data_IF_813262186334
#
_entry.id   IF_813262186334
#
_cell.length_a   1.000
_cell.length_b   1.000
_cell.length_c   1.000
_cell.angle_alpha   90.00
_cell.angle_beta   90.00
_cell.angle_gamma   90.00
#
_symmetry.space_group_name_H-M   'P 1'
#
loop_
_entity.id
_entity.type
_entity.pdbx_description
1 polymer ?
#
# COMPACT_ATOMS: atom_id res chain seq x y z
N UNK A 1 12.89 -15.49 4.44
CA UNK A 1 13.49 -14.57 3.66
C UNK A 1 12.66 -13.50 3.76
N UNK A 2 13.80 -12.61 4.02
CA UNK A 2 12.75 -10.80 4.68
C UNK A 2 12.62 -9.83 3.31
N UNK A 3 11.74 -9.14 3.33
CA UNK A 3 10.99 -8.42 2.59
C UNK A 3 12.20 -7.57 1.75
N UNK A 4 12.74 -6.93 2.65
CA UNK A 4 13.86 -5.59 2.75
C UNK A 4 15.11 -6.15 2.30
N UNK A 5 15.86 -5.46 1.67
CA UNK A 5 17.03 -6.03 0.93
C UNK A 5 17.90 -5.15 2.31
N UNK A 6 19.12 -6.08 3.01
CA UNK A 6 19.80 -5.27 3.89
C UNK A 6 20.72 -4.08 3.33
N UNK A 7 21.00 -3.11 3.99
CA UNK A 7 21.69 -1.80 4.06
C UNK A 7 22.77 -1.70 4.44
N UNK A 8 23.80 -0.78 4.31
CA UNK A 8 24.65 -0.22 4.64
C UNK A 8 24.86 0.59 5.97
N UNK A 9 25.53 1.02 6.75
CA UNK A 9 25.11 2.21 7.86
C UNK A 9 24.53 3.40 7.15
N UNK A 10 24.12 3.73 8.00
CA UNK A 10 23.85 5.49 7.96
C UNK A 10 24.75 6.61 7.72
N UNK A 11 25.10 6.99 6.48
CA UNK A 11 26.25 7.86 6.30
C UNK A 11 26.23 9.39 6.84
N UNK A 12 25.11 9.76 7.13
CA UNK A 12 24.57 10.89 8.24
C UNK A 12 23.87 10.92 9.35
N UNK A 13 23.89 11.52 10.49
CA UNK A 13 23.09 11.54 11.86
C UNK A 13 21.65 11.71 11.64
N UNK A 14 20.71 11.70 12.15
CA UNK A 14 19.54 11.50 12.18
C UNK A 14 18.76 12.60 11.68
N UNK A 15 19.23 14.07 12.20
CA UNK A 15 18.58 15.06 12.50
C UNK A 15 18.62 15.51 10.65
N UNK A 16 20.10 15.59 10.04
CA UNK A 16 20.25 15.85 8.74
C UNK A 16 19.51 15.65 7.82
N UNK A 17 18.92 13.82 7.77
CA UNK A 17 17.99 13.49 7.14
C UNK A 17 16.37 13.94 7.29
N UNK A 18 16.13 14.01 8.25
CA UNK A 18 14.96 14.59 8.57
C UNK A 18 15.06 16.25 8.06
N UNK A 19 16.02 17.29 8.48
CA UNK A 19 16.28 18.64 7.72
C UNK A 19 16.14 18.72 6.26
N UNK A 20 16.76 17.60 5.45
CA UNK A 20 16.64 17.26 4.18
C UNK A 20 15.22 17.07 3.58
N UNK A 21 14.87 16.32 4.38
CA UNK A 21 13.62 15.64 3.90
C UNK A 21 12.31 16.71 3.61
N UNK A 22 12.34 17.59 4.80
CA UNK A 22 11.74 18.50 4.96
C UNK A 22 11.76 20.09 3.93
N UNK A 23 13.10 20.08 3.59
CA UNK A 23 13.32 20.35 2.35
C UNK A 23 12.60 19.85 0.63
N UNK A 24 13.12 18.45 0.36
CA UNK A 24 12.13 17.58 -0.26
C UNK A 24 11.06 17.52 -0.56
N UNK A 25 10.67 17.59 1.02
CA UNK A 25 9.17 17.91 0.72
C UNK A 25 8.55 19.17 -0.19
N UNK A 26 8.91 20.40 0.17
CA UNK A 26 8.58 21.65 -0.27
C UNK A 26 8.68 21.09 -1.59
N UNK A 27 9.46 20.67 -2.46
CA UNK A 27 10.01 20.50 -3.65
C UNK A 27 8.63 19.29 -4.28
N UNK A 28 8.14 18.58 -3.78
CA UNK A 28 7.48 17.93 -4.20
C UNK A 28 5.96 18.44 -4.05
N UNK A 29 5.40 19.36 -2.89
CA UNK A 29 4.49 20.15 -3.20
C UNK A 29 4.19 21.33 -4.74
N UNK A 30 5.15 22.16 -4.79
CA UNK A 30 5.63 22.83 -5.64
C UNK A 30 5.80 21.32 -6.64
N UNK A 31 6.16 20.63 -7.04
CA UNK A 31 6.31 19.48 -8.20
C UNK A 31 4.65 19.11 -8.95
N UNK A 32 3.79 19.19 -7.85
CA UNK A 32 2.40 18.62 -7.55
C UNK A 32 1.88 19.63 -8.59
N UNK A 33 1.98 20.67 -8.11
CA UNK A 33 0.91 22.27 -8.78
C UNK A 33 1.67 22.30 -10.12
N UNK A 34 2.90 22.32 -10.58
CA UNK A 34 3.18 21.85 -12.02
C UNK A 34 3.14 20.73 -12.75
N UNK A 35 2.20 19.95 -12.48
CA UNK A 35 2.38 18.95 -13.61
C UNK A 35 3.79 18.03 -13.31
N UNK A 36 4.95 18.26 -12.65
CA UNK A 36 6.01 17.69 -13.12
C UNK A 36 6.22 16.06 -12.79
N UNK A 37 6.71 15.48 -13.70
CA UNK A 37 7.35 13.73 -13.64
C UNK A 37 8.11 13.74 -12.38
N UNK A 38 7.57 12.95 -11.12
CA UNK A 38 8.49 12.65 -10.15
C UNK A 38 8.71 11.15 -9.83
N UNK A 39 10.16 10.43 -9.86
CA UNK A 39 10.41 9.04 -9.85
C UNK A 39 10.20 8.90 -8.03
N UNK A 40 8.69 8.46 -8.21
CA UNK A 40 8.48 7.63 -6.28
C UNK A 40 9.83 7.24 -6.19
N UNK A 41 10.08 5.87 -6.83
CA UNK A 41 10.67 5.12 -6.30
C UNK A 41 12.34 5.31 -6.47
N UNK A 42 12.52 6.41 -6.50
CA UNK A 42 14.11 7.09 -6.29
C UNK A 42 13.72 7.98 -4.94
N UNK A 43 12.68 8.70 -5.00
CA UNK A 43 12.18 9.06 -3.28
C UNK A 43 12.42 7.96 -2.48
N UNK A 44 11.52 7.20 -2.65
CA UNK A 44 11.62 5.73 -1.32
C UNK A 44 13.33 5.26 -1.10
N UNK A 45 13.99 5.01 -2.45
CA UNK A 45 14.90 4.41 -2.69
C UNK A 45 15.78 5.16 -1.66
N UNK A 46 16.05 6.62 -1.83
CA UNK A 46 16.94 7.78 -1.30
C UNK A 46 16.69 7.62 -0.22
N UNK A 47 15.50 7.51 0.68
CA UNK A 47 15.33 7.39 1.60
C UNK A 47 15.61 6.25 3.02
N UNK A 48 15.30 4.83 1.81
CA UNK A 48 15.96 3.95 2.58
C UNK A 48 17.41 3.57 2.66
N UNK A 49 18.21 3.94 1.86
CA UNK A 49 19.35 3.74 2.02
C UNK A 49 20.05 4.80 2.96
N UNK A 50 19.40 5.94 3.37
CA UNK A 50 19.92 6.74 4.22
C UNK A 50 19.45 6.40 5.82
N UNK A 51 18.54 5.59 6.49
CA UNK A 51 17.71 5.10 7.33
C UNK A 51 18.91 4.59 7.98
N UNK A 52 19.11 4.76 9.56
CA UNK A 52 20.12 3.92 10.21
C UNK A 52 19.07 2.80 10.76
N UNK A 53 19.50 1.82 11.82
CA UNK A 53 19.58 0.70 12.41
C UNK A 53 17.94 1.39 12.77
N UNK A 54 18.20 1.92 13.86
CA UNK A 54 16.85 2.32 14.93
C UNK A 54 15.56 2.67 13.84
N UNK A 55 16.02 3.83 12.77
CA UNK A 55 14.74 4.40 11.93
C UNK A 55 13.67 3.13 10.98
N UNK A 56 15.15 2.91 11.07
CA UNK A 56 14.64 1.21 9.95
C UNK A 56 13.62 0.29 10.72
N UNK A 57 14.32 -0.40 11.90
CA UNK A 57 13.17 -1.32 12.71
C UNK A 57 12.14 -0.72 13.07
N UNK A 58 12.07 0.70 13.78
CA UNK A 58 10.99 1.51 13.58
C UNK A 58 9.61 1.75 12.42
N UNK A 59 10.13 1.98 11.47
CA UNK A 59 9.60 2.11 10.26
C UNK A 59 9.32 0.45 9.46
N UNK A 60 10.04 -0.52 9.75
CA UNK A 60 10.25 -2.06 8.81
C UNK A 60 8.23 -2.67 8.60
N UNK A 61 7.38 -2.11 9.92
CA UNK A 61 5.91 -2.41 8.96
C UNK A 61 5.88 -1.63 8.04
N UNK A 62 6.23 -0.16 7.96
CA UNK A 62 5.61 0.30 6.61
C UNK A 62 6.33 0.13 5.18
N UNK A 63 7.33 0.00 5.65
CA UNK A 63 8.66 -0.40 4.58
C UNK A 63 8.35 -1.67 4.17
N UNK A 64 8.07 -2.88 4.38
CA UNK A 64 7.35 -4.05 4.30
C UNK A 64 5.93 -4.16 3.59
N UNK A 65 4.81 -2.95 3.89
CA UNK A 65 3.94 -2.95 2.97
C UNK A 65 4.10 -2.57 1.52
N UNK A 66 4.94 -1.46 1.51
CA UNK A 66 5.45 -0.78 0.40
C UNK A 66 6.19 -1.79 -0.73
N UNK A 67 6.55 -2.58 -0.12
CA UNK A 67 8.04 -3.76 -0.62
C UNK A 67 6.87 -4.80 -1.18
N UNK A 68 6.08 -5.15 -0.23
CA UNK A 68 4.79 -6.35 -0.52
C UNK A 68 4.15 -5.58 -1.61
N UNK A 69 3.56 -4.21 -1.51
CA UNK A 69 2.45 -4.14 -2.59
C UNK A 69 3.74 -4.22 -4.24
N UNK A 70 4.82 -3.82 -4.16
CA UNK A 70 5.31 -4.10 -5.32
C UNK A 70 5.40 -5.61 -5.99
N UNK A 71 5.90 -6.52 -4.65
CA UNK A 71 5.80 -7.94 -4.87
C UNK A 71 4.36 -8.12 -5.74
N UNK A 72 3.23 -7.75 -4.80
CA UNK A 72 1.87 -8.14 -4.97
C UNK A 72 1.92 -7.64 -6.80
N UNK A 73 2.29 -6.73 -6.91
CA UNK A 73 1.98 -5.87 -7.94
C UNK A 73 3.07 -7.12 -9.48
N UNK A 74 3.97 -7.15 -9.03
CA UNK A 74 4.87 -8.61 -10.12
C UNK A 74 4.10 -9.44 -10.23
N UNK A 75 3.86 -10.12 -8.89
CA UNK A 75 2.98 -11.38 -9.43
C UNK A 75 1.74 -11.23 -10.04
N UNK A 76 1.18 -10.26 -9.95
CA UNK A 76 -0.32 -10.05 -10.86
C UNK A 76 0.02 -10.29 -12.23
N UNK A 77 1.60 -9.67 -12.58
CA UNK A 77 1.68 -9.59 -14.24
C UNK A 77 2.39 -11.17 -14.57
N UNK A 78 3.12 -11.33 -13.60
CA UNK A 78 3.74 -12.69 -13.80
C UNK A 78 2.56 -13.81 -13.92
N UNK A 79 2.02 -14.24 -12.92
CA UNK A 79 0.69 -15.21 -12.82
C UNK A 79 -0.60 -15.09 -14.40
N UNK A 80 0.00 -13.62 -14.73
CA UNK A 80 -0.85 -13.89 -15.71
C UNK A 80 -0.32 -13.48 -17.49
N UNK A 81 0.73 -14.14 -16.96
CA UNK A 81 1.94 -14.68 -18.42
C UNK A 81 2.12 -13.21 -18.92
N UNK A 82 1.91 -12.30 -18.19
CA UNK A 82 2.40 -10.80 -18.74
C UNK A 82 3.96 -10.58 -18.33
N UNK A 83 4.69 -9.84 -18.87
CA UNK A 83 5.83 -8.95 -18.55
C UNK A 83 5.54 -7.85 -16.96
N UNK A 84 6.10 -8.12 -16.28
CA UNK A 84 5.60 -7.05 -15.33
C UNK A 84 6.23 -5.49 -15.59
N UNK A 85 6.14 -4.54 -15.38
CA UNK A 85 6.35 -3.58 -15.84
C UNK A 85 7.78 -2.77 -15.07
N UNK A 86 8.96 -2.68 -15.79
CA UNK A 86 10.53 -2.15 -15.33
C UNK A 86 10.56 -1.57 -13.78
N UNK A 87 9.34 -0.63 -13.63
CA UNK A 87 9.48 0.05 -12.48
C UNK A 87 8.84 -1.02 -11.32
N UNK A 88 7.65 -2.10 -11.83
CA UNK A 88 7.76 -2.87 -10.55
C UNK A 88 8.66 -4.18 -10.02
N UNK A 89 9.90 -4.02 -11.31
CA UNK A 89 10.57 -5.32 -11.42
C UNK A 89 11.87 -5.24 -10.12
N UNK A 90 12.26 -3.09 -10.73
CA UNK A 90 13.46 -2.89 -10.34
C UNK A 90 13.24 -1.95 -9.14
N UNK A 91 12.19 -2.33 -8.10
CA UNK A 91 11.93 -1.88 -7.09
C UNK A 91 13.03 -2.04 -5.77
N UNK A 92 13.27 -0.25 -5.59
CA UNK A 92 14.50 -0.73 -4.74
C UNK A 92 14.41 -1.10 -3.04
N UNK A 93 13.13 -1.24 -2.68
CA UNK A 93 12.64 -1.80 -1.46
C UNK A 93 12.12 -3.47 -1.34
N UNK A 94 12.03 -4.39 -2.92
CA UNK A 94 12.00 -4.97 -3.34
C UNK A 94 13.29 -5.87 -2.69
N UNK A 95 13.73 -7.23 -1.97
CA UNK A 95 14.73 -7.68 -2.24
C UNK A 95 15.01 -8.63 -3.41
N UNK A 96 16.43 -8.26 -3.53
CA UNK A 96 16.72 -8.96 -5.45
C UNK A 96 16.21 -10.59 -5.41
N UNK A 97 16.87 -11.69 -4.47
CA UNK A 97 16.22 -12.43 -4.55
C UNK A 97 14.88 -13.00 -4.78
N UNK A 98 13.69 -12.61 -3.97
CA UNK A 98 12.51 -12.29 -4.33
C UNK A 98 12.27 -11.33 -5.73
N UNK A 99 12.42 -10.39 -6.01
CA UNK A 99 12.20 -10.14 -7.40
C UNK A 99 12.83 -10.83 -8.51
N UNK A 100 14.10 -11.61 -8.55
CA UNK A 100 14.14 -12.74 -9.32
C UNK A 100 13.17 -13.88 -9.23
N UNK A 101 12.66 -14.12 -8.18
CA UNK A 101 11.78 -15.34 -7.61
C UNK A 101 10.41 -15.47 -8.56
N UNK A 102 10.09 -13.61 -7.92
CA UNK A 102 8.36 -13.60 -8.58
C UNK A 102 8.57 -13.41 -10.45
N UNK A 103 10.14 -13.16 -10.64
CA UNK A 103 9.97 -13.06 -12.47
C UNK A 103 10.43 -14.02 -13.15
N UNK A 104 10.64 -15.14 -12.50
CA UNK A 104 11.60 -16.17 -12.67
C UNK A 104 10.55 -17.12 -13.52
N UNK A 105 9.62 -16.73 -14.29
CA UNK A 105 8.65 -17.11 -15.45
C UNK A 105 8.50 -18.18 -14.84
N UNK A 106 7.59 -19.48 -16.14
CA UNK A 106 7.45 -20.87 -15.53
C UNK A 106 6.00 -21.22 -15.01
N UNK A 107 5.99 -22.10 -14.81
CA UNK A 107 4.17 -22.50 -13.48
C UNK A 107 4.06 -21.55 -12.34
N UNK A 108 2.85 -21.13 -12.73
CA UNK A 108 2.40 -20.33 -11.47
C UNK A 108 2.50 -20.79 -10.41
N UNK A 109 1.73 -21.81 -10.33
CA UNK A 109 1.73 -22.93 -8.94
C UNK A 109 3.04 -23.04 -8.42
N UNK A 110 4.20 -23.00 -8.74
CA UNK A 110 5.50 -23.64 -8.54
C UNK A 110 6.06 -22.24 -8.31
N UNK A 111 5.89 -21.03 -8.67
CA UNK A 111 6.34 -19.93 -8.61
C UNK A 111 5.66 -19.28 -7.32
N UNK A 112 4.36 -19.48 -6.69
CA UNK A 112 3.54 -19.48 -5.64
C UNK A 112 4.37 -19.87 -4.01
N UNK A 113 4.49 -21.53 -4.74
CA UNK A 113 4.91 -22.34 -3.82
C UNK A 113 6.42 -22.10 -3.56
N UNK A 114 7.33 -21.24 -4.44
CA UNK A 114 8.64 -20.69 -3.95
C UNK A 114 8.78 -19.54 -3.06
N UNK A 115 7.51 -19.21 -3.44
CA UNK A 115 7.42 -17.84 -2.50
C UNK A 115 6.57 -17.66 -1.26
N UNK A 116 5.74 -19.01 -1.26
CA UNK A 116 5.57 -19.58 0.30
C UNK A 116 6.57 -19.64 0.88
N UNK A 117 7.34 -20.95 0.79
CA UNK A 117 8.18 -21.34 1.28
C UNK A 117 9.65 -20.05 1.83
N UNK A 118 9.93 -19.43 1.02
CA UNK A 118 10.81 -18.25 0.95
C UNK A 118 10.23 -17.54 2.29
N UNK A 119 9.18 -17.05 2.05
CA UNK A 119 8.71 -15.80 3.37
C UNK A 119 8.19 -16.69 4.27
N UNK A 120 7.43 -17.78 4.64
CA UNK A 120 6.71 -18.23 5.99
C UNK A 120 7.65 -18.25 7.17
N UNK A 121 8.72 -18.69 7.26
CA UNK A 121 9.55 -17.78 8.19
C UNK A 121 9.06 -16.37 8.95
N UNK A 122 8.98 -15.51 8.10
CA UNK A 122 9.55 -14.10 8.04
C UNK A 122 7.91 -13.39 8.39
N UNK A 123 6.99 -14.11 7.49
CA UNK A 123 5.62 -13.59 6.90
C UNK A 123 4.58 -14.67 7.73
N UNK A 124 4.10 -15.16 8.62
CA UNK A 124 3.57 -16.40 8.35
C UNK A 124 1.99 -16.65 8.19
N UNK A 125 1.84 -15.19 7.64
CA UNK A 125 0.59 -15.31 7.17
C UNK A 125 0.60 -15.75 5.80
N UNK A 126 1.92 -16.02 5.21
CA UNK A 126 2.09 -16.37 3.32
C UNK A 126 2.09 -18.05 3.37
N UNK A 127 1.52 -18.52 5.10
CA UNK A 127 1.36 -20.08 4.47
C UNK A 127 0.34 -20.27 4.00
N UNK A 128 0.03 -21.25 3.49
CA UNK A 128 -0.74 -21.63 2.55
C UNK A 128 -1.45 -21.13 1.19
N UNK A 129 -0.61 -19.79 0.98
CA UNK A 129 -0.42 -19.63 -0.15
C UNK A 129 -0.95 -20.50 -1.49
N UNK A 130 -0.45 -21.49 -1.66
CA UNK A 130 -0.55 -22.53 -2.43
C UNK A 130 -1.78 -22.87 -2.36
N UNK A 131 -2.38 -23.75 -1.71
CA UNK A 131 -3.62 -23.75 -1.52
C UNK A 131 -4.97 -22.65 -1.84
N UNK A 132 -4.46 -21.16 -1.65
CA UNK A 132 -4.87 -20.71 -2.06
C UNK A 132 -5.51 -20.20 -3.12
N UNK A 133 -4.27 -20.49 -3.90
CA UNK A 133 -3.55 -19.78 -5.44
C UNK A 133 -4.30 -21.33 -6.22
N UNK A 134 -4.61 -22.55 -5.43
CA UNK A 134 -5.82 -23.79 -6.37
C UNK A 134 -6.99 -23.47 -6.24
N UNK A 135 -7.36 -22.68 -4.85
CA UNK A 135 -9.26 -22.77 -4.70
C UNK A 135 -9.18 -21.66 -5.28
N UNK A 136 -8.60 -20.05 -5.46
CA UNK A 136 -8.98 -18.73 -5.58
C UNK A 136 -8.12 -18.19 -7.08
N UNK A 137 -7.43 -18.98 -7.54
CA UNK A 137 -6.78 -18.42 -8.51
C UNK A 137 -5.45 -17.06 -7.80
N UNK A 138 -4.92 -16.45 -9.11
CA UNK A 138 -3.81 -14.94 -8.32
C UNK A 138 -4.73 -14.43 -7.73
N UNK A 139 -5.83 -14.15 -7.75
CA UNK A 139 -6.82 -13.02 -7.12
C UNK A 139 -6.82 -13.36 -5.37
N UNK A 140 -6.62 -14.67 -5.25
CA UNK A 140 -6.45 -15.07 -3.47
C UNK A 140 -5.16 -14.77 -3.25
N UNK A 141 -4.41 -15.46 -4.04
CA UNK A 141 -2.47 -14.80 -3.79
C UNK A 141 -2.84 -13.19 -3.32
N UNK A 142 -3.05 -12.81 -4.15
CA UNK A 142 -3.04 -11.07 -3.63
C UNK A 142 -3.58 -11.01 -2.72
N UNK A 143 -5.18 -11.22 -2.51
CA UNK A 143 -6.08 -10.95 -0.99
C UNK A 143 -5.48 -11.22 0.17
N UNK A 144 -4.32 -12.76 -0.09
CA UNK A 144 -4.10 -13.14 1.88
C UNK A 144 -2.47 -11.96 1.64
N UNK A 145 -1.72 -11.97 0.28
CA UNK A 145 -0.85 -11.24 0.84
C UNK A 145 -0.89 -9.67 1.20
N UNK A 146 -1.68 -8.98 0.52
CA UNK A 146 -2.48 -7.85 0.91
C UNK A 146 -2.98 -7.69 2.14
N UNK A 147 -3.70 -8.65 2.95
CA UNK A 147 -4.52 -8.48 4.09
C UNK A 147 -3.66 -8.56 5.31
N UNK A 148 -2.62 -9.70 5.03
CA UNK A 148 -1.75 -10.53 5.66
C UNK A 148 -0.40 -9.28 6.04
N UNK A 149 -0.16 -8.74 5.01
CA UNK A 149 1.08 -7.49 5.72
C UNK A 149 0.70 -6.44 6.22
N UNK A 150 -0.60 -5.98 5.99
CA UNK A 150 -1.45 -5.17 7.10
C UNK A 150 -1.41 -5.75 8.63
N UNK A 151 -2.30 -6.48 8.19
CA UNK A 151 -2.60 -7.01 9.86
C UNK A 151 -1.18 -7.66 10.95
N UNK A 152 0.39 -8.18 9.92
CA UNK A 152 1.06 -8.59 10.79
C UNK A 152 1.93 -7.11 11.27
N UNK A 153 1.89 -5.95 9.94
CA UNK A 153 2.24 -4.53 10.46
C UNK A 153 1.72 -4.27 11.65
N UNK A 154 0.17 -4.43 11.95
CA UNK A 154 -0.57 -4.16 12.79
C UNK A 154 0.02 -4.99 14.21
N UNK A 155 0.23 -5.60 14.30
CA UNK A 155 0.59 -7.05 15.33
C UNK A 155 2.07 -6.44 15.59
N UNK A 156 2.48 -6.27 15.82
CA UNK A 156 4.49 -5.48 15.64
C UNK A 156 4.31 -4.34 16.72
N UNK A 157 4.84 -4.59 17.75
CA UNK A 157 5.26 -3.51 18.45
C UNK A 157 5.64 -2.11 17.15
N UNK A 158 5.58 -1.11 17.79
CA UNK A 158 5.71 0.25 17.11
C UNK A 158 5.20 1.91 17.57
N UNK A 159 5.41 2.42 16.73
CA UNK A 159 4.93 4.02 17.09
C UNK A 159 3.31 4.25 16.98
N UNK A 160 2.62 4.55 17.79
CA UNK A 160 1.01 4.87 17.79
C UNK A 160 0.61 5.50 16.36
N UNK A 161 1.91 6.30 15.69
CA UNK A 161 1.23 6.86 14.20
C UNK A 161 1.84 6.34 13.44
N UNK A 162 2.64 5.28 13.52
CA UNK A 162 2.58 3.70 12.38
C UNK A 162 1.54 2.77 12.50
N UNK A 163 0.54 2.65 13.55
CA UNK A 163 -0.12 1.99 14.06
C UNK A 163 -1.81 2.40 13.16
N UNK A 164 -1.40 4.09 13.73
CA UNK A 164 -2.67 4.88 13.69
C UNK A 164 -2.97 4.83 11.58
N UNK A 165 -1.67 4.91 10.73
CA UNK A 165 -1.20 5.11 9.62
C UNK A 165 -2.12 3.47 8.60
N UNK A 166 -1.34 2.43 9.86
CA UNK A 166 -2.35 0.97 9.28
C UNK A 166 -2.94 0.87 9.49
N UNK A 167 -3.60 1.37 10.44
CA UNK A 167 -5.11 1.14 10.42
C UNK A 167 -6.17 2.09 9.66
N UNK A 168 -5.56 3.40 9.30
CA UNK A 168 -6.46 4.02 8.25
C UNK A 168 -6.32 3.31 6.80
N UNK A 169 -5.38 2.57 6.57
CA UNK A 169 -4.77 2.17 5.72
C UNK A 169 -5.95 0.45 5.29
N UNK A 170 -5.99 -0.36 6.49
CA UNK A 170 -7.42 -1.14 6.33
C UNK A 170 -8.45 -0.51 6.08
N UNK A 171 -9.12 0.34 7.03
CA UNK A 171 -10.24 0.92 6.50
C UNK A 171 -10.46 1.37 5.54
N UNK A 172 -9.70 2.36 4.69
CA UNK A 172 -9.68 2.27 3.30
C UNK A 172 -9.66 1.44 2.17
N UNK A 173 -8.55 0.17 2.35
CA UNK A 173 -9.19 -1.27 1.82
C UNK A 173 -10.36 -1.35 1.99
N UNK A 174 -10.91 -1.91 3.22
CA UNK A 174 -12.46 -2.27 3.40
C UNK A 174 -13.45 -1.66 2.97
N UNK A 175 -13.35 -0.44 3.09
CA UNK A 175 -14.32 0.57 2.20
C UNK A 175 -14.45 0.44 0.90
N UNK A 176 -12.90 0.21 0.42
CA UNK A 176 -12.87 0.30 -0.91
C UNK A 176 -13.43 -1.33 -1.61
N UNK A 177 -13.19 -2.16 -0.79
CA UNK A 177 -13.62 -3.48 -1.39
C UNK A 177 -15.01 -3.50 -1.19
N UNK A 178 -16.36 -3.02 -0.19
CA UNK A 178 -17.36 -2.79 -0.11
C UNK A 178 -17.77 -2.31 -1.70
N UNK A 179 -17.20 -1.04 -1.66
CA UNK A 179 -17.89 -0.52 -2.85
C UNK A 179 -17.41 -1.38 -4.21
N UNK A 180 -16.60 -2.17 -4.60
CA UNK A 180 -16.31 -2.86 -5.50
C UNK A 180 -16.92 -3.88 -5.96
N UNK A 181 -17.51 -4.22 -4.90
CA UNK A 181 -18.01 -5.69 -4.51
C UNK A 181 -19.68 -5.10 -4.96
N UNK A 182 -19.81 -4.09 -4.58
CA UNK A 182 -21.77 -3.80 -5.05
C UNK A 182 -21.61 -3.12 -6.92
N UNK A 183 -20.12 -2.48 -6.67
CA UNK A 183 -20.24 -1.95 -8.14
C UNK A 183 -20.26 -3.15 -9.15
N UNK A 184 -20.17 -4.24 -8.80
CA UNK A 184 -19.32 -5.60 -9.44
C UNK A 184 -20.89 -6.51 -9.45
N UNK A 185 -21.75 -6.53 -8.45
CA UNK A 185 -22.92 -6.93 -8.25
C UNK A 185 -22.76 -8.80 -7.99
N UNK A 186 -21.61 -8.52 -7.21
CA UNK A 186 -21.45 -9.56 -6.56
C UNK A 186 -22.17 -9.93 -4.81
N UNK A 187 -22.49 -11.58 -5.18
CA UNK A 187 -22.89 -11.82 -3.90
C UNK A 187 -22.47 -12.65 -2.77
N UNK A 188 -21.04 -12.71 -3.03
CA UNK A 188 -20.33 -13.16 -1.52
C UNK A 188 -20.13 -11.50 -1.21
N UNK A 189 -20.03 -12.25 0.10
CA UNK A 189 -19.73 -11.08 1.37
C UNK A 189 -18.35 -10.74 1.20
N UNK A 190 -17.76 -9.50 1.08
CA UNK A 190 -16.42 -8.85 0.98
C UNK A 190 -15.27 -9.30 1.87
N UNK A 191 -14.11 -9.88 1.74
CA UNK A 191 -13.31 -10.42 2.56
C UNK A 191 -12.54 -9.27 3.14
N UNK A 192 -12.88 -9.12 4.53
CA UNK A 192 -12.68 -7.88 5.23
C UNK A 192 -11.31 -8.22 6.00
N UNK A 193 -10.41 -7.27 5.92
CA UNK A 193 -9.18 -7.57 7.28
C UNK A 193 -9.86 -6.40 8.11
N UNK A 194 -9.10 -7.54 9.50
CA UNK A 194 -9.40 -6.96 10.97
C UNK A 194 -8.70 -5.85 11.11
N UNK A 195 -8.59 -5.04 12.28
CA UNK A 195 -7.46 -4.43 12.95
C UNK A 195 -7.78 -2.58 12.40
N UNK A 196 -8.53 -2.48 11.24
CA UNK A 196 -8.66 -0.87 11.64
C UNK A 196 -9.65 -0.08 12.55
N UNK A 197 -10.33 0.57 12.31
CA UNK A 197 -10.84 1.73 13.10
C UNK A 197 -12.57 1.56 13.03
N UNK A 198 -12.97 1.16 11.59
CA UNK A 198 -14.46 0.86 11.34
C UNK A 198 -14.32 -1.26 11.87
N UNK A 199 -14.98 -1.14 12.97
CA UNK A 199 -15.57 -2.26 13.02
C UNK A 199 -15.81 -3.49 11.59
N UNK A 200 -15.56 -4.72 11.59
CA UNK A 200 -15.81 -5.25 10.18
C UNK A 200 -17.05 -5.92 10.33
N UNK A 201 -17.82 -6.21 11.11
CA UNK A 201 -19.33 -6.07 11.30
C UNK A 201 -19.80 -5.09 11.12
N UNK A 202 -19.96 -3.93 11.35
CA UNK A 202 -20.40 -2.63 10.57
C UNK A 202 -20.83 -2.66 9.06
N UNK A 203 -19.45 -2.51 8.57
CA UNK A 203 -19.00 -2.61 7.26
C UNK A 203 -19.51 -4.26 6.56
N UNK A 204 -19.94 -5.40 7.00
CA UNK A 204 -20.83 -6.47 6.58
C UNK A 204 -22.06 -6.26 6.20
N UNK A 205 -22.58 -5.37 7.54
CA UNK A 205 -24.43 -5.26 7.96
C UNK A 205 -24.42 -4.16 6.78
N UNK A 206 -23.45 -3.02 6.23
CA UNK A 206 -23.51 -1.85 5.45
C UNK A 206 -24.00 -2.56 3.87
N UNK A 207 -22.66 -3.27 4.05
CA UNK A 207 -22.84 -3.88 2.56
C UNK A 207 -23.95 -5.02 2.19
N UNK A 208 -24.39 -5.87 2.82
CA UNK A 208 -25.87 -6.76 3.07
C UNK A 208 -27.01 -5.88 2.66
N UNK A 209 -26.69 -4.59 3.62
CA UNK A 209 -27.57 -3.60 3.15
C UNK A 209 -27.76 -2.69 1.93
N UNK A 210 -26.67 -3.04 1.28
CA UNK A 210 -26.75 -1.98 0.01
C UNK A 210 -26.74 -0.68 0.47
N UNK A 211 -26.25 -0.29 1.80
CA UNK A 211 -26.50 1.06 2.59
C UNK A 211 -25.55 1.83 2.15
N UNK A 212 -25.77 2.63 1.08
CA UNK A 212 -24.49 3.37 0.23
C UNK A 212 -24.06 4.79 0.91
N UNK A 213 -25.68 5.57 1.46
CA UNK A 213 -24.96 6.48 2.42
C UNK A 213 -24.45 6.45 3.37
N UNK A 214 -24.64 5.34 4.14
CA UNK A 214 -23.75 5.17 5.71
C UNK A 214 -22.10 4.66 5.45
N UNK A 215 -21.70 4.11 4.39
CA UNK A 215 -20.89 3.88 4.12
C UNK A 215 -19.95 5.35 3.44
N UNK A 216 -20.83 6.33 2.74
CA UNK A 216 -20.41 7.42 2.19
C UNK A 216 -20.15 8.80 3.45
N UNK A 217 -20.81 8.59 4.99
CA UNK A 217 -20.86 8.73 6.21
C UNK A 217 -19.64 8.62 6.38
N UNK A 218 -19.34 7.29 6.66
CA UNK A 218 -18.38 6.44 7.30
C UNK A 218 -16.94 6.93 6.74
N UNK A 219 -16.92 7.03 5.36
CA UNK A 219 -15.41 7.75 4.70
C UNK A 219 -15.66 9.22 4.65
N UNK A 220 -16.53 9.77 5.04
CA UNK A 220 -16.34 11.26 5.56
C UNK A 220 -16.06 11.54 6.72
N UNK A 221 -16.20 10.88 7.77
CA UNK A 221 -15.79 11.01 9.36
C UNK A 221 -14.41 10.37 9.49
N UNK A 222 -14.00 9.20 8.40
CA UNK A 222 -12.70 8.72 8.62
C UNK A 222 -11.73 10.01 7.87
N UNK A 223 -12.18 10.73 6.60
CA UNK A 223 -11.20 11.12 6.02
C UNK A 223 -11.31 13.12 6.47
N UNK A 224 -12.37 12.89 7.59
CA UNK A 224 -12.82 14.06 7.98
C UNK A 224 -13.50 15.49 7.11
N UNK A 225 -13.83 15.21 5.63
CA UNK A 225 -14.50 15.95 5.17
C UNK A 225 -15.50 15.39 4.18
N UNK A 226 -16.48 16.24 3.68
CA UNK A 226 -17.45 15.23 3.06
C UNK A 226 -17.03 14.92 1.57
N UNK A 227 -17.16 13.46 0.94
CA UNK A 227 -17.12 13.48 -0.46
C UNK A 227 -18.02 13.90 -0.87
N UNK A 228 -17.37 14.66 -2.42
CA UNK A 228 -17.77 15.08 -3.26
C UNK A 228 -18.94 13.95 -4.16
N UNK A 229 -20.42 14.16 -4.69
CA UNK A 229 -20.77 13.22 -4.67
C UNK A 229 -20.38 12.60 -6.23
N UNK A 230 -20.94 10.92 -6.37
CA UNK A 230 -21.00 10.43 -6.84
C UNK A 230 -20.33 9.55 -8.13
N UNK A 231 -19.20 9.27 -7.35
CA UNK A 231 -18.78 8.47 -8.26
C UNK A 231 -17.25 7.79 -7.60
N UNK A 232 -17.07 6.29 -7.80
CA UNK A 232 -15.41 5.67 -7.16
C UNK A 232 -14.69 6.74 -7.05
N UNK A 233 -14.61 7.02 -7.67
CA UNK A 233 -12.97 7.93 -7.90
C UNK A 233 -13.31 8.91 -7.04
N UNK A 234 -14.26 9.77 -6.40
CA UNK A 234 -14.79 10.45 -5.44
C UNK A 234 -14.34 9.92 -4.21
N UNK A 235 -14.51 8.43 -3.82
CA UNK A 235 -14.40 8.10 -2.39
C UNK A 235 -13.17 7.36 -2.24
N UNK A 236 -12.35 7.04 -3.10
CA UNK A 236 -11.08 6.63 -3.44
C UNK A 236 -9.89 8.01 -3.07
N UNK A 237 -10.67 9.26 -3.56
CA UNK A 237 -9.61 10.93 -3.52
C UNK A 237 -9.72 11.37 -2.35
N UNK A 238 -11.45 10.83 -1.50
CA UNK A 238 -11.37 11.53 -0.30
C UNK A 238 -10.38 10.51 0.77
N UNK A 239 -10.55 9.07 0.68
CA UNK A 239 -10.03 8.45 1.94
C UNK A 239 -8.74 8.65 1.72
N UNK A 240 -7.76 9.01 0.58
CA UNK A 240 -6.57 9.20 0.14
C UNK A 240 -6.18 10.80 0.63
N UNK A 241 -6.75 11.78 0.43
CA UNK A 241 -6.83 12.95 1.07
C UNK A 241 -6.90 12.87 2.69
N UNK A 242 -7.55 11.96 3.12
CA UNK A 242 -7.66 11.83 4.95
C UNK A 242 -6.91 11.51 5.19
N UNK A 243 -6.06 9.80 4.28
CA UNK A 243 -4.62 9.32 4.96
C UNK A 243 -3.29 10.77 4.90
N UNK A 244 -3.02 11.36 3.76
CA UNK A 244 -2.52 12.89 3.92
C UNK A 244 -2.53 13.80 5.10
N UNK A 245 -3.86 14.15 5.47
CA UNK A 245 -4.00 14.60 5.97
C UNK A 245 -3.55 14.01 7.63
N UNK A 246 -3.49 13.01 8.39
CA UNK A 246 -2.76 11.82 9.13
C UNK A 246 -1.99 12.02 9.04
N UNK A 247 -1.07 11.61 7.92
CA UNK A 247 0.40 11.82 7.78
C UNK A 247 1.15 12.74 8.13
N UNK A 248 0.41 14.22 7.14
CA UNK A 248 0.42 15.64 7.33
C UNK A 248 0.36 16.10 8.76
N UNK A 249 -0.77 15.55 9.91
CA UNK A 249 -0.64 16.29 11.42
C UNK A 249 0.62 15.41 12.15
N UNK A 250 1.11 14.51 11.64
CA UNK A 250 1.68 13.55 12.62
C UNK A 250 3.33 14.02 11.75
N UNK A 251 3.57 14.72 10.81
CA UNK A 251 4.96 14.95 10.17
C UNK A 251 4.90 16.51 10.82
N UNK A 252 3.99 17.01 11.48
CA UNK A 252 4.72 18.42 12.23
C UNK A 252 5.47 18.64 13.50
N UNK A 253 5.62 17.58 14.05
CA UNK A 253 6.72 17.49 14.59
C UNK A 253 8.53 17.12 13.35
N UNK A 254 9.32 18.14 13.73
CA UNK A 254 10.23 18.38 12.51
C UNK A 254 11.04 17.29 13.04
N UNK A 255 11.43 16.77 14.39
CA UNK A 255 12.22 15.01 14.46
C UNK A 255 11.41 13.66 14.56
N UNK A 256 10.17 13.91 14.27
CA UNK A 256 9.36 12.93 14.45
C UNK A 256 9.58 12.35 13.13
N UNK A 257 9.18 10.58 13.52
CA UNK A 257 9.04 9.95 12.34
C UNK A 257 8.04 10.25 11.14
N UNK A 258 6.69 11.21 11.30
CA UNK A 258 6.34 11.66 11.14
C UNK A 258 6.80 12.16 9.57
N UNK A 259 7.84 12.65 9.57
CA UNK A 259 8.09 13.59 8.60
C UNK A 259 8.79 12.49 7.30
N UNK A 260 9.19 11.29 7.85
CA UNK A 260 9.50 10.47 6.97
C UNK A 260 8.37 9.97 6.19
N UNK A 261 7.35 9.64 7.34
CA UNK A 261 5.82 8.79 6.77
C UNK A 261 5.35 9.70 5.78
N UNK A 262 5.02 10.89 6.41
CA UNK A 262 4.40 11.92 5.32
C UNK A 262 5.31 12.02 3.64
N UNK A 263 6.77 12.43 3.71
CA UNK A 263 7.21 12.73 2.56
C UNK A 263 7.21 11.11 2.09
N UNK A 264 7.41 10.24 2.53
CA UNK A 264 7.10 8.59 1.49
C UNK A 264 5.69 8.59 1.06
N UNK A 265 4.72 8.92 1.71
CA UNK A 265 3.23 8.72 1.64
C UNK A 265 2.69 9.70 -0.03
N UNK A 266 3.87 10.93 0.20
CA UNK A 266 3.22 11.81 -0.38
C UNK A 266 4.33 11.70 -1.81
N UNK A 267 5.21 10.62 -2.12
CA UNK A 267 5.63 9.87 -2.93
C UNK A 267 5.25 9.30 -3.85
N UNK A 268 4.43 8.34 -2.93
CA UNK A 268 3.72 7.16 -3.51
C UNK A 268 2.33 8.01 -4.38
N UNK A 269 1.35 8.57 -3.32
CA UNK A 269 0.79 9.83 -3.91
C UNK A 269 1.15 10.08 -5.21
N UNK A 270 1.88 11.01 -5.74
CA UNK A 270 2.08 11.55 -7.04
C UNK A 270 2.53 10.14 -7.79
N UNK A 271 3.32 9.37 -7.94
CA UNK A 271 3.21 8.30 -8.90
C UNK A 271 2.14 7.40 -8.91
N UNK A 272 0.92 7.39 -8.17
CA UNK A 272 -0.28 7.32 -8.53
C UNK A 272 -0.94 7.85 -9.33
N UNK A 273 -0.94 9.26 -8.97
CA UNK A 273 -1.68 10.27 -9.47
C UNK A 273 -1.37 10.24 -11.07
N UNK A 274 -0.08 10.61 -11.15
CA UNK A 274 0.51 10.61 -12.42
C UNK A 274 -0.04 9.02 -13.25
N UNK A 275 0.40 7.85 -12.38
CA UNK A 275 -0.63 6.47 -13.48
C UNK A 275 -1.50 6.88 -13.93
N UNK A 276 -2.78 7.40 -12.88
CA UNK A 276 -4.15 7.75 -13.33
C UNK A 276 -4.25 8.79 -14.55
N UNK A 277 -3.14 10.34 -14.61
CA UNK A 277 -3.03 10.64 -15.51
C UNK A 277 -3.11 10.09 -16.99
N UNK A 278 -1.97 9.38 -17.01
CA UNK A 278 -1.45 9.19 -18.24
C UNK A 278 -2.34 7.74 -18.73
N UNK A 279 -3.01 6.78 -17.51
CA UNK A 279 -4.10 6.29 -18.34
C UNK A 279 -5.59 6.40 -18.63
N UNK A 280 -5.42 7.89 -18.61
CA UNK A 280 -6.32 8.67 -19.45
C UNK A 280 -6.89 8.06 -20.89
N UNK A 281 -6.92 7.01 -21.32
CA UNK A 281 -7.35 6.27 -22.70
C UNK A 281 -8.19 5.37 -22.03
N UNK A 282 -9.33 5.28 -22.26
CA UNK A 282 -10.24 4.23 -22.43
C UNK A 282 -10.44 3.83 -21.25
N UNK A 283 -9.56 2.70 -20.25
CA UNK A 283 -9.85 1.68 -19.04
C UNK A 283 -9.67 2.31 -17.77
N UNK A 284 -10.23 3.36 -17.18
CA UNK A 284 -9.49 4.27 -16.32
C UNK A 284 -10.60 3.59 -14.94
N UNK A 285 -11.73 2.99 -15.31
CA UNK A 285 -12.56 2.46 -13.96
C UNK A 285 -11.84 0.97 -13.68
N UNK A 286 -11.00 0.12 -14.33
CA UNK A 286 -10.38 -1.42 -13.98
C UNK A 286 -9.21 -0.71 -13.04
N UNK A 287 -8.51 -0.27 -13.30
CA UNK A 287 -7.29 -0.03 -12.73
C UNK A 287 -7.38 1.18 -11.28
N UNK A 288 -8.45 1.96 -11.30
CA UNK A 288 -8.89 2.71 -10.17
C UNK A 288 -8.80 1.90 -8.64
N UNK A 289 -9.27 0.63 -9.03
CA UNK A 289 -9.24 -0.05 -7.78
C UNK A 289 -7.77 -0.67 -7.33
N UNK A 290 -6.81 -0.43 -7.70
CA UNK A 290 -5.69 -1.25 -7.69
C UNK A 290 -4.04 -0.72 -7.73
N UNK A 291 -4.13 0.63 -7.46
CA UNK A 291 -2.60 0.97 -7.86
C UNK A 291 -2.14 1.99 -6.32
N UNK A 292 -2.91 1.95 -5.36
CA UNK A 292 -2.68 2.98 -4.00
C UNK A 292 -2.56 1.83 -2.69
N UNK A 293 -3.89 0.70 -2.96
CA UNK A 293 -4.58 0.61 -1.76
C UNK A 293 -4.32 -1.20 -1.54
N UNK A 294 -3.96 -1.41 -2.21
CA UNK A 294 -3.52 -3.09 -2.57
C UNK A 294 -4.68 -3.75 -3.72
#
# INVERSE_FOLDING_TARGET
>A
MQLLPPTQPAELPTEALLARLRCRRAGIDLAADQGAQAPAAEAVNWVYRRLNGRLRTRLTPFLDLLAMRNLVLTLRYTLAGEKPPAAALHSALLAAPLQRLAAAGGDAEGTVARLETALARDYPFVSGLTINYRRQGPGGVEQQLTAGILQHGLARPGSVLLKGALRYLVDVRNCLMVHKLWRWQFSQAPPLVAGGSIAATSLRRIWATRDSDRLARLVAHLAGEPCREGKTMALEQCLLHGMTRLVRQAGRDPLGLGVIIDYLWRAQLMAHNQVLRQTLAADRDELLGEVLLL
#
